data_IF_735701061803
#
_entry.id   IF_735701061803
#
_cell.length_a   1.000
_cell.length_b   1.000
_cell.length_c   1.000
_cell.angle_alpha   90.00
_cell.angle_beta   90.00
_cell.angle_gamma   90.00
#
_symmetry.space_group_name_H-M   'P 1'
#
loop_
_entity.id
_entity.type
_entity.pdbx_description
1 polymer ?
#
# COMPACT_ATOMS: atom_id res chain seq x y z
N UNK A 1 42.99 5.23 43.30
CA UNK A 1 41.10 5.13 43.56
C UNK A 1 40.36 5.57 43.01
N UNK A 2 40.17 5.09 41.96
CA UNK A 2 38.68 5.21 41.04
C UNK A 2 38.51 4.22 40.32
N UNK A 3 37.11 3.65 41.18
CA UNK A 3 35.79 2.35 40.72
C UNK A 3 35.33 2.37 39.53
N UNK A 4 35.82 1.50 38.28
CA UNK A 4 35.39 1.50 37.18
C UNK A 4 34.09 0.61 37.21
N UNK A 5 32.94 1.89 37.29
CA UNK A 5 31.57 1.53 37.04
C UNK A 5 31.66 1.34 35.71
N UNK A 6 31.57 0.39 34.91
CA UNK A 6 31.19 -0.74 33.73
C UNK A 6 30.01 -1.65 34.47
N UNK A 7 28.61 -1.51 34.81
CA UNK A 7 28.24 -2.79 35.45
C UNK A 7 27.44 -3.45 34.80
N UNK A 8 26.87 -4.33 34.87
CA UNK A 8 26.45 -5.83 34.13
C UNK A 8 24.92 -5.58 33.54
N UNK A 9 24.64 -4.62 32.93
CA UNK A 9 23.43 -3.54 32.74
C UNK A 9 23.66 -3.81 30.78
N UNK A 10 24.32 -4.00 30.53
CA UNK A 10 24.98 -3.28 29.17
C UNK A 10 25.03 -4.88 28.78
N UNK A 11 25.45 -6.23 29.22
CA UNK A 11 25.02 -7.14 28.73
C UNK A 11 23.35 -8.00 28.72
N UNK A 12 22.98 -7.81 29.77
CA UNK A 12 21.75 -8.04 30.30
C UNK A 12 20.64 -7.11 28.70
N UNK A 13 20.98 -5.51 28.72
CA UNK A 13 20.23 -5.23 27.53
C UNK A 13 20.46 -5.90 26.37
N UNK A 14 22.04 -6.22 26.09
CA UNK A 14 22.27 -7.10 24.61
C UNK A 14 21.54 -7.96 24.45
N UNK A 15 21.57 -8.59 25.18
CA UNK A 15 20.83 -10.07 25.48
C UNK A 15 19.21 -10.27 25.22
N UNK A 16 19.06 -9.52 26.02
CA UNK A 16 17.29 -8.53 25.57
C UNK A 16 16.71 -8.34 24.00
N UNK A 17 17.90 -7.30 23.35
CA UNK A 17 17.71 -7.42 22.24
C UNK A 17 18.39 -8.43 21.11
N UNK A 18 19.14 -9.16 21.50
CA UNK A 18 19.18 -10.52 20.19
C UNK A 18 18.36 -11.11 20.64
N UNK A 19 17.76 -11.33 22.12
CA UNK A 19 16.62 -12.80 22.01
C UNK A 19 15.77 -12.29 21.22
N UNK A 20 15.18 -11.01 21.32
CA UNK A 20 14.00 -9.89 20.95
C UNK A 20 14.20 -10.24 19.06
N UNK A 21 15.56 -10.01 18.47
CA UNK A 21 15.80 -10.11 17.07
C UNK A 21 15.47 -11.41 16.73
N UNK A 22 16.21 -12.65 17.63
CA UNK A 22 16.02 -13.81 17.49
C UNK A 22 14.83 -14.40 17.40
N UNK A 23 13.91 -14.13 17.98
CA UNK A 23 12.51 -14.77 18.17
C UNK A 23 11.87 -13.63 17.01
N UNK A 24 12.10 -12.71 16.43
CA UNK A 24 11.50 -12.57 15.52
C UNK A 24 11.69 -12.51 14.08
N UNK A 25 13.03 -12.79 13.97
CA UNK A 25 13.50 -13.90 12.82
C UNK A 25 13.16 -15.15 12.91
N UNK A 26 13.16 -16.15 14.25
CA UNK A 26 12.13 -17.59 14.12
C UNK A 26 10.51 -17.12 13.55
N UNK A 27 9.77 -15.89 14.34
CA UNK A 27 8.82 -15.80 13.67
C UNK A 27 8.56 -16.01 11.61
N UNK A 28 9.90 -15.05 11.57
CA UNK A 28 9.75 -14.57 10.12
C UNK A 28 10.22 -16.13 9.25
N UNK A 29 11.11 -16.89 9.85
CA UNK A 29 11.12 -18.05 8.97
C UNK A 29 10.45 -19.47 9.09
N UNK A 30 9.64 -19.57 10.20
CA UNK A 30 8.48 -20.53 10.66
C UNK A 30 6.98 -20.31 10.98
N UNK A 31 6.88 -18.96 10.70
CA UNK A 31 5.25 -18.70 11.22
C UNK A 31 4.85 -18.56 9.72
N UNK A 32 3.80 -18.08 9.83
CA UNK A 32 2.62 -17.76 8.76
C UNK A 32 3.56 -16.91 7.44
N UNK A 33 4.18 -15.88 7.60
CA UNK A 33 5.16 -15.27 6.75
C UNK A 33 6.07 -16.09 6.27
N UNK A 34 6.63 -16.61 7.07
CA UNK A 34 7.86 -17.81 6.21
C UNK A 34 7.14 -18.23 5.08
N UNK A 35 6.31 -18.98 5.67
CA UNK A 35 5.41 -19.88 4.43
C UNK A 35 4.64 -18.84 3.63
N UNK A 36 4.45 -17.53 3.24
CA UNK A 36 3.95 -16.71 2.48
C UNK A 36 5.56 -16.55 1.52
N UNK A 37 6.51 -16.17 2.68
CA UNK A 37 7.42 -15.56 1.81
C UNK A 37 8.34 -16.84 0.93
N UNK A 38 8.91 -17.94 1.22
CA UNK A 38 9.64 -18.97 1.40
C UNK A 38 8.88 -20.73 0.69
N UNK A 39 7.09 -20.38 0.73
CA UNK A 39 6.77 -21.21 0.65
C UNK A 39 7.15 -22.31 -0.71
N UNK A 40 6.60 -22.99 -0.81
CA UNK A 40 6.68 -24.22 -2.42
C UNK A 40 5.49 -23.33 -3.38
N UNK A 41 4.23 -22.79 -2.76
CA UNK A 41 3.49 -22.16 -3.92
C UNK A 41 3.98 -21.63 -5.20
N UNK A 42 3.28 -21.09 -6.20
CA UNK A 42 3.11 -20.39 -6.99
C UNK A 42 3.75 -18.89 -6.61
N UNK A 43 4.73 -19.02 -7.88
CA UNK A 43 5.61 -17.60 -7.63
C UNK A 43 4.92 -16.66 -8.10
N UNK A 44 4.93 -15.11 -7.41
CA UNK A 44 4.33 -13.94 -7.53
C UNK A 44 4.52 -13.74 -8.99
N UNK A 45 6.03 -13.95 -9.56
CA UNK A 45 6.26 -13.35 -11.18
C UNK A 45 5.67 -13.96 -11.90
N UNK A 46 5.10 -15.36 -11.72
CA UNK A 46 4.22 -16.34 -12.89
C UNK A 46 3.39 -15.95 -13.25
N UNK A 47 3.08 -15.43 -12.04
CA UNK A 47 1.43 -15.07 -11.87
C UNK A 47 1.08 -13.69 -12.17
N UNK A 48 1.56 -12.68 -12.65
CA UNK A 48 1.49 -11.15 -12.93
C UNK A 48 0.61 -11.27 -14.03
N UNK A 49 0.44 -12.04 -15.18
CA UNK A 49 -0.25 -11.48 -16.42
C UNK A 49 -1.88 -12.45 -16.17
N UNK A 50 -2.10 -12.58 -15.04
CA UNK A 50 -4.15 -12.86 -15.14
C UNK A 50 -4.22 -12.20 -13.96
N UNK A 51 -5.53 -11.31 -13.70
CA UNK A 51 -6.33 -11.22 -12.50
C UNK A 51 -5.55 -11.87 -11.26
N UNK A 52 -5.43 -10.89 -10.44
CA UNK A 52 -4.62 -11.88 -8.99
C UNK A 52 -5.31 -11.41 -8.21
N UNK A 53 -5.50 -11.72 -7.15
CA UNK A 53 -6.05 -10.95 -5.12
C UNK A 53 -5.34 -11.87 -4.13
N UNK A 54 -4.45 -10.47 -3.93
CA UNK A 54 -3.92 -11.15 -2.74
C UNK A 54 -4.25 -11.11 -1.40
N UNK A 55 -4.83 -12.58 -0.73
CA UNK A 55 -5.91 -12.37 0.66
C UNK A 55 -4.77 -12.42 1.57
N UNK A 56 -4.55 -11.42 2.51
CA UNK A 56 -3.73 -11.02 3.66
C UNK A 56 -4.84 -11.70 4.69
N UNK A 57 -5.97 -12.21 4.79
CA UNK A 57 -6.58 -11.97 6.05
C UNK A 57 -6.15 -12.99 7.25
N UNK A 58 -5.66 -14.04 6.46
CA UNK A 58 -4.78 -15.18 7.72
C UNK A 58 -3.52 -14.58 8.08
N UNK A 59 -3.25 -13.56 7.66
CA UNK A 59 -2.24 -13.37 8.70
C UNK A 59 -2.70 -11.81 9.36
N UNK A 60 -2.53 -11.92 11.04
CA UNK A 60 -3.22 -11.94 12.08
C UNK A 60 -2.35 -10.23 12.95
N UNK A 61 -1.13 -10.05 12.25
CA UNK A 61 -0.88 -9.04 12.38
C UNK A 61 -0.64 -7.89 11.46
N UNK A 62 -0.82 -6.43 11.73
CA UNK A 62 -0.52 -5.37 10.91
C UNK A 62 0.75 -5.58 10.02
N UNK A 63 1.45 -5.91 11.17
CA UNK A 63 2.81 -5.14 10.26
C UNK A 63 3.37 -7.26 9.77
N UNK A 64 2.82 -8.01 9.79
CA UNK A 64 2.90 -9.16 9.07
C UNK A 64 2.62 -8.76 7.90
N UNK A 65 0.82 -8.48 7.53
CA UNK A 65 0.43 -7.66 6.25
C UNK A 65 1.61 -6.83 5.52
N UNK A 66 1.77 -5.88 6.30
CA UNK A 66 2.41 -4.56 5.70
C UNK A 66 3.95 -4.95 5.02
N UNK A 67 4.15 -6.12 6.01
CA UNK A 67 5.91 -6.79 5.20
C UNK A 67 5.29 -7.85 3.92
N UNK A 68 4.09 -8.54 4.12
CA UNK A 68 4.15 -9.34 3.28
C UNK A 68 3.31 -8.85 1.61
N UNK A 69 2.72 -7.63 2.16
CA UNK A 69 2.45 -6.50 1.05
C UNK A 69 3.30 -5.44 0.27
N UNK A 70 4.97 -5.10 1.18
CA UNK A 70 5.72 -4.23 0.87
C UNK A 70 6.70 -5.14 0.00
N UNK A 71 6.97 -7.12 0.22
CA UNK A 71 7.66 -7.47 -0.31
C UNK A 71 7.13 -8.09 -2.01
N UNK A 72 5.59 -7.84 -1.96
CA UNK A 72 5.13 -8.48 -3.18
C UNK A 72 5.29 -7.44 -4.22
N UNK A 73 4.79 -6.07 -3.57
CA UNK A 73 5.17 -4.65 -4.76
C UNK A 73 6.71 -4.66 -5.29
N UNK A 74 7.97 -4.90 -3.85
CA UNK A 74 9.15 -5.27 -4.54
C UNK A 74 9.28 -6.06 -5.63
N UNK A 75 8.67 -7.37 -5.48
CA UNK A 75 9.13 -8.77 -6.46
C UNK A 75 8.26 -8.04 -7.64
N UNK A 76 6.93 -7.73 -6.99
CA UNK A 76 6.46 -6.93 -8.93
C UNK A 76 6.81 -6.01 -9.90
N UNK A 77 7.40 -4.80 -8.88
CA UNK A 77 8.35 -3.74 -9.05
C UNK A 77 9.70 -4.29 -9.77
N UNK A 78 10.23 -5.15 -9.30
CA UNK A 78 11.21 -6.05 -9.78
C UNK A 78 10.99 -6.57 -11.56
N UNK A 79 10.05 -8.07 -11.38
CA UNK A 79 9.49 -8.44 -12.08
C UNK A 79 9.19 -7.69 -13.64
N UNK A 80 8.43 -6.24 -13.12
CA UNK A 80 8.24 -5.68 -14.54
C UNK A 80 9.50 -4.82 -15.26
N UNK A 81 10.54 -4.75 -14.23
CA UNK A 81 11.61 -3.77 -14.55
C UNK A 81 12.18 -4.84 -15.53
N UNK A 82 12.10 -6.08 -15.01
CA UNK A 82 13.46 -7.35 -15.81
C UNK A 82 12.45 -7.48 -17.11
N UNK A 83 11.48 -7.72 -16.63
CA UNK A 83 10.57 -7.99 -18.30
C UNK A 83 9.28 -7.06 -18.63
N UNK A 84 9.55 -5.94 -18.84
CA UNK A 84 8.94 -4.69 -19.87
C UNK A 84 7.94 -5.62 -20.54
N UNK A 85 6.36 -5.15 -20.07
CA UNK A 85 5.40 -5.37 -20.93
C UNK A 85 4.54 -4.73 -22.08
N UNK A 86 4.76 -4.81 -22.88
CA UNK A 86 3.45 -3.65 -23.65
C UNK A 86 2.22 -3.56 -23.27
N UNK A 87 2.03 -4.70 -22.39
CA UNK A 87 0.24 -4.61 -21.41
C UNK A 87 0.35 -4.03 -20.41
N UNK A 88 -1.02 -3.24 -20.38
CA UNK A 88 -1.11 -2.30 -18.98
C UNK A 88 -1.57 -2.90 -18.24
N UNK A 89 -0.22 -3.21 -16.87
CA UNK A 89 -0.69 -3.62 -15.70
C UNK A 89 -1.17 -3.13 -14.77
N UNK A 90 -2.70 -3.27 -13.93
CA UNK A 90 -2.97 -2.06 -12.85
C UNK A 90 -2.47 -3.12 -11.51
N UNK A 91 -1.95 -2.25 -10.53
CA UNK A 91 -1.61 -2.41 -9.06
C UNK A 91 -2.29 -1.90 -8.53
N UNK A 92 -3.32 -2.47 -8.26
CA UNK A 92 -4.37 -1.88 -6.27
C UNK A 92 -3.95 -2.16 -5.16
N UNK A 93 -3.55 -1.03 -4.43
CA UNK A 93 -2.87 -1.49 -2.68
C UNK A 93 -4.18 -1.13 -2.06
N UNK A 94 -4.77 -1.67 -1.78
CA UNK A 94 -5.83 -1.80 -0.73
C UNK A 94 -5.29 -1.48 0.88
N UNK A 95 -5.72 -0.07 1.43
CA UNK A 95 -5.17 0.03 2.57
C UNK A 95 -3.89 0.77 2.65
N UNK A 96 -3.65 1.99 1.56
CA UNK A 96 -2.15 2.20 1.02
C UNK A 96 -1.58 2.96 2.43
N UNK A 97 -2.09 3.37 3.26
CA UNK A 97 -1.46 3.79 4.69
C UNK A 97 -0.86 2.71 5.01
N UNK A 98 -0.76 1.67 4.81
CA UNK A 98 0.04 0.31 5.60
C UNK A 98 1.42 0.37 5.18
N UNK A 99 1.68 0.62 4.05
CA UNK A 99 2.51 0.56 2.78
C UNK A 99 3.50 2.03 2.97
N UNK A 100 2.67 2.78 2.92
CA UNK A 100 3.08 4.02 2.50
C UNK A 100 2.64 5.05 3.43
N UNK A 101 2.78 4.83 4.74
CA UNK A 101 2.51 6.04 5.51
C UNK A 101 3.29 6.95 5.59
N UNK A 102 2.89 7.94 6.58
CA UNK A 102 3.70 9.40 6.71
C UNK A 102 5.09 9.28 7.18
N UNK A 103 6.17 10.03 6.74
CA UNK A 103 7.67 9.72 6.41
C UNK A 103 7.95 8.70 6.38
N UNK A 104 7.49 7.23 5.97
CA UNK A 104 8.07 6.08 5.44
C UNK A 104 7.23 5.70 4.17
N UNK A 105 7.42 5.77 2.77
CA UNK A 105 6.51 5.72 1.72
C UNK A 105 7.69 5.25 0.45
N UNK A 106 9.02 5.16 0.72
CA UNK A 106 9.83 5.34 -0.59
C UNK A 106 9.88 4.10 -1.51
N UNK A 107 9.71 3.24 -1.17
CA UNK A 107 9.20 1.67 -1.97
C UNK A 107 8.21 2.37 -3.16
N UNK A 108 6.92 2.30 -2.65
CA UNK A 108 5.43 3.05 -3.04
C UNK A 108 5.77 4.35 -4.30
N UNK A 109 6.42 5.45 -3.26
CA UNK A 109 6.84 7.28 -4.11
C UNK A 109 7.81 6.40 -5.24
N UNK A 110 8.74 5.60 -5.04
CA UNK A 110 9.55 5.44 -6.25
C UNK A 110 8.98 4.08 -7.19
N UNK A 111 8.05 3.46 -6.46
CA UNK A 111 7.00 2.54 -7.91
C UNK A 111 6.42 3.85 -8.71
N UNK A 112 5.42 4.57 -7.88
CA UNK A 112 4.56 5.32 -8.72
C UNK A 112 5.71 6.56 -9.53
N UNK A 113 6.67 6.65 -9.32
CA UNK A 113 7.62 7.46 -10.08
C UNK A 113 8.15 7.11 -11.58
N UNK A 114 8.38 5.70 -11.16
CA UNK A 114 8.79 4.88 -12.12
C UNK A 114 7.93 3.79 -13.10
N UNK A 115 6.60 3.75 -12.79
CA UNK A 115 5.58 2.31 -13.26
C UNK A 115 5.13 2.95 -14.52
N UNK A 116 5.32 4.40 -15.29
CA UNK A 116 5.08 4.59 -16.09
C UNK A 116 6.20 4.04 -17.21
N UNK A 117 7.54 4.05 -17.15
CA UNK A 117 8.51 3.24 -17.56
C UNK A 117 7.94 2.22 -18.04
N UNK A 118 7.51 1.11 -17.28
CA UNK A 118 7.22 -0.06 -17.38
C UNK A 118 6.17 -0.82 -18.05
N UNK A 119 4.89 0.34 -18.39
CA UNK A 119 3.54 0.20 -18.43
C UNK A 119 2.63 -0.28 -17.30
N UNK A 120 3.07 0.04 -15.97
CA UNK A 120 2.36 0.17 -14.94
C UNK A 120 1.59 0.95 -14.21
N UNK A 121 0.14 0.73 -14.35
CA UNK A 121 -0.59 1.81 -13.00
C UNK A 121 -0.86 1.62 -11.93
N UNK A 122 -0.09 2.14 -10.61
CA UNK A 122 -0.57 2.02 -9.29
C UNK A 122 -1.43 2.95 -8.89
N UNK A 123 -2.66 2.37 -7.98
CA UNK A 123 -4.02 2.88 -7.69
C UNK A 123 -3.49 2.77 -6.40
N UNK A 124 -3.79 3.57 -5.58
CA UNK A 124 -3.68 3.98 -4.26
C UNK A 124 -4.90 3.98 -3.40
N UNK A 125 -5.50 3.11 -2.52
CA UNK A 125 -6.47 2.87 -2.29
C UNK A 125 -6.26 3.15 -0.21
N UNK A 126 -7.58 4.21 0.54
CA UNK A 126 -7.49 4.45 1.50
C UNK A 126 -8.48 5.23 2.30
N UNK A 127 -9.05 5.10 3.09
CA UNK A 127 -10.29 6.16 3.78
C UNK A 127 -10.04 7.23 3.93
N UNK A 128 -8.82 7.70 3.98
CA UNK A 128 -8.06 9.14 4.96
C UNK A 128 -6.42 9.10 3.84
N UNK A 129 -6.74 10.39 2.81
CA UNK A 129 -5.45 10.41 1.94
C UNK A 129 -4.52 11.34 3.40
N UNK A 130 -4.79 11.74 4.31
CA UNK A 130 -3.36 12.26 5.35
C UNK A 130 -2.53 11.27 5.72
N UNK A 131 -3.12 9.79 5.93
CA UNK A 131 -2.73 8.82 6.41
C UNK A 131 -1.95 8.36 5.44
N UNK A 132 -1.48 8.73 3.97
CA UNK A 132 -0.79 8.09 2.99
C UNK A 132 0.30 9.38 2.97
N UNK A 133 1.78 8.97 2.28
CA UNK A 133 2.29 9.70 2.55
C UNK A 133 2.56 10.76 1.43
N UNK A 134 2.55 12.30 1.78
CA UNK A 134 2.35 13.27 0.75
C UNK A 134 3.25 13.36 -0.50
N UNK A 135 4.35 12.85 -0.46
CA UNK A 135 4.86 12.67 -1.66
C UNK A 135 4.17 11.17 -2.44
N UNK A 136 3.96 10.43 -1.88
CA UNK A 136 3.24 9.43 -2.61
C UNK A 136 1.49 10.08 -3.18
N UNK A 137 0.66 10.56 -2.41
CA UNK A 137 -0.25 11.20 -2.57
C UNK A 137 -0.44 12.09 -4.02
N UNK A 138 0.79 12.98 -3.51
CA UNK A 138 1.37 13.92 -4.84
C UNK A 138 1.25 13.52 -5.93
N UNK A 139 2.50 12.37 -6.19
CA UNK A 139 2.26 11.19 -7.62
C UNK A 139 1.20 11.03 -8.14
N UNK A 140 -0.37 10.91 -7.47
CA UNK A 140 -1.18 10.14 -7.98
C UNK A 140 -1.43 11.55 -9.14
N UNK A 141 -1.68 11.61 -10.47
CA UNK A 141 -2.50 12.29 -11.51
C UNK A 141 -3.69 12.00 -11.58
N UNK A 142 -3.95 10.88 -11.07
CA UNK A 142 -5.37 11.17 -11.29
C UNK A 142 -6.51 10.37 -9.59
N UNK A 143 -7.22 11.03 -9.45
CA UNK A 143 -7.68 11.04 -7.44
C UNK A 143 -9.17 11.23 -8.02
N UNK A 144 -9.80 9.99 -7.29
CA UNK A 144 -11.47 9.43 -7.39
C UNK A 144 -11.71 9.85 -5.61
N UNK A 145 -12.53 10.48 -5.20
CA UNK A 145 -13.09 10.44 -4.05
C UNK A 145 -14.46 10.62 -3.77
N UNK A 146 -14.77 9.72 -2.76
CA UNK A 146 -16.01 9.81 -2.44
C UNK A 146 -16.49 10.74 -1.19
N UNK A 147 -17.41 10.46 -0.32
CA UNK A 147 -17.70 10.97 0.69
C UNK A 147 -16.31 11.02 1.82
N UNK A 148 -16.58 12.27 1.82
CA UNK A 148 -15.20 12.75 2.70
C UNK A 148 -15.31 14.27 3.47
N UNK A 149 -14.82 14.21 4.81
CA UNK A 149 -15.27 14.70 6.17
C UNK A 149 -14.45 15.50 6.88
N UNK A 150 -13.08 14.80 6.53
CA UNK A 150 -12.16 15.38 7.51
C UNK A 150 -11.09 16.88 6.61
N UNK A 151 -11.05 17.51 7.36
CA UNK A 151 -10.55 19.14 6.96
C UNK A 151 -9.46 19.06 6.46
N UNK A 152 -8.51 18.20 6.97
CA UNK A 152 -7.18 18.13 6.38
C UNK A 152 -6.85 16.86 5.05
N UNK A 153 -7.74 16.36 4.59
CA UNK A 153 -8.32 15.83 4.02
C UNK A 153 -8.59 16.29 2.52
N UNK A 154 -9.79 17.33 3.02
CA UNK A 154 -10.20 18.28 2.02
C UNK A 154 -9.69 19.05 1.61
N UNK A 155 -8.16 19.61 2.22
CA UNK A 155 -6.77 20.53 2.50
C UNK A 155 -6.46 20.09 1.65
N UNK A 156 -6.40 18.61 1.69
CA UNK A 156 -4.83 17.93 1.25
C UNK A 156 -5.45 17.70 -0.46
N UNK A 157 -6.26 17.43 -0.42
CA UNK A 157 -6.89 17.60 -2.07
C UNK A 157 -7.38 18.40 -2.92
N UNK A 158 -7.16 19.92 -2.45
CA UNK A 158 -7.34 21.09 -3.49
C UNK A 158 -8.73 21.27 -3.88
N UNK A 159 -9.89 20.64 -3.25
CA UNK A 159 -11.22 20.81 -3.55
C UNK A 159 -11.64 22.20 -4.47
N UNK A 160 -12.74 22.52 -5.11
CA UNK A 160 -13.20 23.73 -5.79
C UNK A 160 -13.95 24.10 -4.73
N UNK A 161 -14.13 25.58 -4.55
CA UNK A 161 -15.12 25.68 -4.15
C UNK A 161 -16.47 25.93 -4.35
N UNK A 162 -16.92 25.81 -2.74
CA UNK A 162 -18.44 25.49 -2.89
C UNK A 162 -18.85 23.92 -2.89
N UNK A 163 -17.76 22.61 -3.11
CA UNK A 163 -17.71 21.43 -2.81
C UNK A 163 -17.81 20.86 -1.70
N UNK A 164 -19.30 19.99 -1.01
CA UNK A 164 -18.61 19.84 0.20
C UNK A 164 -19.29 18.26 0.08
N UNK A 165 -17.98 17.46 0.15
CA UNK A 165 -17.69 15.86 -0.33
C UNK A 165 -18.42 15.17 1.36
N UNK A 166 -18.48 16.03 2.26
CA UNK A 166 -19.61 15.02 3.48
C UNK A 166 -21.00 14.68 2.91
N UNK A 167 -21.80 15.57 1.63
CA UNK A 167 -22.88 15.54 1.09
C UNK A 167 -22.93 14.36 0.15
N UNK A 168 -21.53 14.15 -0.36
CA UNK A 168 -21.70 13.34 -1.58
C UNK A 168 -22.44 11.86 -1.44
N UNK A 169 -23.32 11.21 -2.08
CA UNK A 169 -23.82 10.40 -1.96
C UNK A 169 -23.06 8.94 -2.56
N UNK A 170 -23.82 7.96 -1.56
CA UNK A 170 -22.88 6.75 -2.17
C UNK A 170 -23.28 6.41 -3.91
N UNK A 171 -22.03 5.79 -4.19
CA UNK A 171 -22.08 5.82 -5.77
C UNK A 171 -21.44 6.98 -6.09
N UNK A 172 -21.37 8.14 -6.34
CA UNK A 172 -20.83 9.68 -6.67
C UNK A 172 -19.21 9.38 -5.97
N UNK A 173 -18.98 9.71 -7.09
CA UNK A 173 -17.13 10.15 -7.12
C UNK A 173 -17.16 12.17 -7.23
N UNK A 174 -16.06 12.40 -7.04
CA UNK A 174 -15.71 13.51 -7.72
C UNK A 174 -14.23 12.86 -7.98
N UNK A 175 -13.59 13.20 -9.29
CA UNK A 175 -12.75 13.07 -10.05
C UNK A 175 -12.14 13.85 -11.04
N UNK A 176 -10.62 14.10 -10.39
CA UNK A 176 -9.55 14.70 -11.14
C UNK A 176 -9.07 13.76 -11.86
N UNK A 177 -8.57 13.91 -12.90
CA UNK A 177 -7.33 13.32 -13.61
C UNK A 177 -6.46 14.67 -14.60
N UNK A 178 -5.29 13.88 -14.93
CA UNK A 178 -4.00 14.99 -14.94
C UNK A 178 -4.71 16.15 -16.45
N UNK A 179 -4.37 17.41 -16.04
CA UNK A 179 -4.50 18.07 -16.71
C UNK A 179 -6.10 18.50 -16.79
N UNK A 180 -7.35 18.24 -15.86
CA UNK A 180 -8.46 18.80 -15.80
C UNK A 180 -8.83 19.22 -14.41
N UNK A 181 -9.74 19.83 -14.62
CA UNK A 181 -10.92 20.40 -12.86
C UNK A 181 -10.88 19.29 -12.86
N UNK A 182 -11.73 19.13 -11.03
CA UNK A 182 -12.51 17.99 -10.73
C UNK A 182 -13.81 17.96 -11.60
N UNK A 183 -14.26 16.30 -11.60
CA UNK A 183 -15.47 16.36 -12.26
C UNK A 183 -16.50 15.56 -11.34
N UNK A 184 -17.59 15.51 -11.35
CA UNK A 184 -18.60 14.52 -10.73
C UNK A 184 -18.62 13.83 -11.69
N UNK A 185 -18.89 12.18 -10.87
CA UNK A 185 -18.51 10.87 -12.04
C UNK A 185 -19.92 9.96 -10.80
N UNK A 186 -21.12 9.77 -11.92
CA UNK A 186 -21.99 8.57 -10.58
C UNK A 186 -21.78 7.58 -11.54
N UNK A 187 -21.90 6.70 -10.58
CA UNK A 187 -21.73 5.14 -10.96
C UNK A 187 -22.98 5.06 -11.62
N UNK A 188 -23.10 4.89 -13.01
CA UNK A 188 -24.46 3.92 -13.67
C UNK A 188 -24.37 2.55 -13.18
N UNK A 189 -24.31 1.83 -12.18
CA UNK A 189 -24.50 0.14 -12.23
C UNK A 189 -25.75 0.41 -11.75
N UNK A 190 -26.66 -0.10 -13.03
CA UNK A 190 -27.40 -0.96 -12.68
C UNK A 190 -27.35 -2.01 -12.10
N UNK A 191 -28.37 -2.32 -10.82
CA UNK A 191 -28.40 -3.58 -10.50
C UNK A 191 -28.58 -4.99 -11.64
N UNK A 192 -27.08 -4.77 -12.60
CA UNK A 192 -27.27 -6.32 -13.06
C UNK A 192 -26.04 -7.06 -12.12
N UNK A 193 -26.12 -8.40 -12.24
CA UNK A 193 -25.69 -9.64 -11.68
C UNK A 193 -24.31 -9.12 -11.11
N UNK A 194 -23.94 -9.15 -10.16
CA UNK A 194 -22.43 -9.28 -9.19
C UNK A 194 -21.81 -10.72 -10.38
N UNK A 195 -21.25 -10.35 -11.26
CA UNK A 195 -20.55 -11.55 -11.66
C UNK A 195 -19.31 -12.07 -10.64
N UNK A 196 -20.38 -13.54 -10.31
CA UNK A 196 -19.83 -13.91 -9.34
C UNK A 196 -18.48 -14.45 -9.96
N UNK A 197 -17.65 -14.38 -10.06
CA UNK A 197 -16.39 -15.01 -9.45
C UNK A 197 -16.34 -16.59 -9.11
N UNK A 198 -16.28 -17.10 -10.04
CA UNK A 198 -16.01 -18.78 -9.80
C UNK A 198 -15.08 -19.42 -9.66
#
# INVERSE_FOLDING_TARGET
MAESGVGPLRSRRALDAAFSLASRLGELSTGLVGRALAGSGERLDDLLDRPLALDLSALTSDSDRTLVSLVALAKLERARRLRPSSSPHVVVVEEAHSVAPPGRGGLVARMLREARKFGVSVWLVDQRPTNVAQDAVGLCGTIAVGRLHHPEDLSLLGLPEGFDLGRLPAGEWLVKVPGASYSLVRSSLSSGPLLKLS
#
